data_IF_091127420244
#
_entry.id   IF_091127420244
#
_cell.length_a   1.000
_cell.length_b   1.000
_cell.length_c   1.000
_cell.angle_alpha   90.00
_cell.angle_beta   90.00
_cell.angle_gamma   90.00
#
_symmetry.space_group_name_H-M   'P 1'
#
loop_
_entity.id
_entity.type
_entity.pdbx_description
1 polymer ?
#
# COMPACT_ATOMS: atom_id res chain seq x y z
N UNK A 1 16.40 -25.22 -66.15
CA UNK A 1 16.74 -24.94 -64.84
C UNK A 1 17.28 -23.61 -64.72
N UNK A 2 16.51 -22.54 -64.09
CA UNK A 2 16.65 -21.41 -63.25
C UNK A 2 15.61 -20.94 -62.37
N UNK A 3 14.32 -21.17 -62.39
CA UNK A 3 13.66 -20.79 -61.03
C UNK A 3 13.40 -21.42 -59.71
N UNK A 4 13.18 -22.60 -60.03
CA UNK A 4 12.99 -23.55 -58.92
C UNK A 4 14.53 -23.35 -57.77
N UNK A 5 16.21 -23.45 -58.50
CA UNK A 5 16.99 -23.33 -57.66
C UNK A 5 17.25 -21.80 -57.34
N UNK A 6 17.15 -20.95 -57.82
CA UNK A 6 16.97 -19.31 -56.84
C UNK A 6 16.23 -19.64 -55.87
N UNK A 7 14.84 -20.21 -56.01
CA UNK A 7 13.72 -19.83 -54.71
C UNK A 7 14.56 -20.82 -53.57
N UNK A 8 15.28 -22.25 -53.88
CA UNK A 8 15.64 -23.07 -52.94
C UNK A 8 16.87 -21.90 -52.56
N UNK A 9 18.12 -21.23 -53.10
CA UNK A 9 19.21 -20.72 -52.46
C UNK A 9 18.25 -19.83 -51.83
N UNK A 10 17.69 -18.82 -51.93
CA UNK A 10 16.89 -17.86 -51.51
C UNK A 10 15.94 -17.94 -49.77
N UNK A 11 15.67 -19.02 -50.14
CA UNK A 11 15.14 -19.65 -48.93
C UNK A 11 16.47 -20.41 -47.70
N UNK A 12 17.27 -20.87 -48.09
CA UNK A 12 18.26 -21.11 -47.61
C UNK A 12 19.13 -20.29 -47.04
N UNK A 13 19.37 -18.91 -47.46
CA UNK A 13 19.73 -17.75 -47.53
C UNK A 13 19.28 -16.93 -46.32
N UNK A 14 17.95 -17.11 -46.45
CA UNK A 14 16.81 -16.40 -45.36
C UNK A 14 16.82 -17.46 -43.97
N UNK A 15 17.11 -18.64 -44.25
CA UNK A 15 17.07 -19.94 -42.97
C UNK A 15 18.77 -19.61 -42.59
N UNK A 16 19.90 -19.33 -43.41
CA UNK A 16 21.16 -18.83 -42.46
C UNK A 16 21.25 -17.46 -42.23
N UNK A 17 20.56 -16.65 -42.49
CA UNK A 17 20.62 -15.40 -42.17
C UNK A 17 19.67 -15.25 -40.55
N UNK A 18 18.77 -16.09 -40.33
CA UNK A 18 18.23 -16.41 -39.14
C UNK A 18 18.97 -17.10 -38.05
N UNK A 19 19.56 -17.99 -38.41
CA UNK A 19 20.42 -19.35 -37.89
C UNK A 19 21.93 -18.30 -37.25
N UNK A 20 22.36 -17.08 -37.97
CA UNK A 20 23.42 -16.26 -37.66
C UNK A 20 23.45 -14.96 -36.70
N UNK A 21 21.66 -14.77 -36.46
CA UNK A 21 22.20 -13.70 -35.09
C UNK A 21 22.61 -14.09 -33.57
N UNK A 22 23.15 -13.88 -33.88
CA UNK A 22 24.12 -13.53 -32.85
C UNK A 22 24.18 -12.26 -32.40
N UNK A 23 23.59 -11.93 -31.49
CA UNK A 23 24.04 -10.21 -31.03
C UNK A 23 22.96 -9.31 -32.16
N UNK A 24 22.08 -8.88 -32.53
CA UNK A 24 21.49 -7.97 -33.33
C UNK A 24 21.69 -6.82 -32.50
N UNK A 25 22.21 -5.76 -32.35
CA UNK A 25 21.91 -4.58 -32.08
C UNK A 25 21.10 -3.81 -32.27
N UNK A 26 19.90 -3.66 -32.29
CA UNK A 26 18.77 -2.34 -33.07
C UNK A 26 19.21 -1.27 -31.95
N UNK A 27 19.52 -0.31 -32.85
CA UNK A 27 19.29 1.46 -32.42
C UNK A 27 18.07 1.66 -33.10
N UNK A 28 16.61 1.44 -32.03
CA UNK A 28 15.78 2.83 -32.46
C UNK A 28 16.27 4.09 -31.44
N UNK A 29 16.21 5.00 -32.41
CA UNK A 29 16.55 6.69 -32.12
C UNK A 29 15.48 7.20 -32.09
N UNK A 30 14.27 6.98 -31.23
CA UNK A 30 13.07 7.26 -30.93
C UNK A 30 13.41 9.17 -30.51
N UNK A 31 13.34 9.72 -32.12
CA UNK A 31 13.29 11.03 -31.82
C UNK A 31 12.69 12.22 -31.61
N UNK A 32 11.36 11.54 -30.21
CA UNK A 32 10.46 12.01 -29.63
C UNK A 32 9.94 11.66 -27.83
N UNK A 33 10.53 12.56 -27.12
CA UNK A 33 10.05 12.54 -25.55
C UNK A 33 10.68 14.32 -25.11
N UNK A 34 9.84 14.58 -24.68
CA UNK A 34 10.52 15.82 -23.99
C UNK A 34 11.52 15.80 -23.27
N UNK A 35 12.20 14.54 -22.79
CA UNK A 35 13.79 14.18 -22.25
C UNK A 35 14.67 13.67 -22.78
N UNK A 36 15.05 14.12 -23.46
CA UNK A 36 16.17 13.93 -24.58
C UNK A 36 16.10 12.58 -25.29
N UNK A 37 16.97 11.92 -26.22
CA UNK A 37 16.77 10.64 -27.22
C UNK A 37 16.85 9.58 -26.39
N UNK A 38 16.52 8.46 -26.07
CA UNK A 38 16.19 6.99 -25.84
C UNK A 38 16.88 6.34 -26.64
N UNK A 39 18.27 5.93 -26.28
CA UNK A 39 19.00 4.88 -26.85
C UNK A 39 18.41 3.26 -25.99
N UNK A 40 17.52 2.53 -27.46
CA UNK A 40 17.39 1.34 -26.57
C UNK A 40 18.74 0.34 -27.23
N UNK A 41 19.44 -0.27 -26.53
CA UNK A 41 20.29 -1.76 -27.29
C UNK A 41 19.90 -2.77 -26.75
N UNK A 42 18.76 -3.47 -27.75
CA UNK A 42 18.54 -5.13 -27.38
C UNK A 42 19.64 -6.05 -27.42
N UNK A 43 20.45 -6.64 -26.64
CA UNK A 43 21.09 -7.69 -26.65
C UNK A 43 20.65 -8.77 -26.47
N UNK A 44 20.37 -9.70 -27.61
CA UNK A 44 19.68 -11.18 -27.58
C UNK A 44 21.08 -12.17 -27.24
N UNK A 45 20.76 -13.21 -26.22
CA UNK A 45 22.11 -13.86 -26.02
C UNK A 45 21.31 -15.23 -25.86
N UNK A 46 21.48 -15.79 -27.30
CA UNK A 46 21.23 -17.32 -27.88
C UNK A 46 21.32 -18.61 -27.15
N UNK A 47 22.88 -18.33 -26.43
CA UNK A 47 23.86 -19.55 -26.00
C UNK A 47 23.43 -19.59 -24.30
N UNK A 48 21.84 -20.36 -23.74
CA UNK A 48 22.02 -21.48 -22.86
C UNK A 48 20.98 -22.43 -22.97
N UNK A 49 21.40 -23.94 -23.20
CA UNK A 49 20.57 -24.84 -23.54
C UNK A 49 19.04 -24.92 -23.52
N UNK A 50 18.16 -25.52 -24.12
CA UNK A 50 17.12 -26.21 -24.00
C UNK A 50 16.87 -26.30 -22.07
N UNK A 51 15.43 -25.10 -21.81
CA UNK A 51 14.69 -25.03 -20.76
C UNK A 51 14.73 -23.99 -20.68
N UNK A 52 15.40 -22.94 -20.53
CA UNK A 52 15.99 -21.54 -19.85
C UNK A 52 15.88 -20.45 -21.32
N UNK A 53 14.87 -19.59 -21.60
CA UNK A 53 14.96 -18.80 -22.73
C UNK A 53 15.24 -17.27 -21.35
N UNK A 54 16.66 -17.02 -21.27
CA UNK A 54 17.19 -16.04 -20.28
C UNK A 54 16.84 -14.79 -21.74
N UNK A 55 15.69 -13.91 -21.49
CA UNK A 55 15.19 -13.13 -22.23
C UNK A 55 15.75 -12.03 -22.34
N UNK A 56 15.73 -11.42 -23.46
CA UNK A 56 16.24 -10.10 -24.32
C UNK A 56 16.50 -9.30 -22.80
N UNK A 57 17.82 -8.71 -23.08
CA UNK A 57 18.51 -7.73 -21.91
C UNK A 57 18.47 -6.68 -22.93
N UNK A 58 17.58 -5.56 -22.03
CA UNK A 58 17.01 -4.00 -22.37
C UNK A 58 18.27 -3.70 -22.41
N UNK A 59 19.34 -2.71 -22.52
CA UNK A 59 20.30 -1.24 -21.90
C UNK A 59 19.37 -0.35 -22.72
N UNK A 60 18.96 0.60 -21.70
CA UNK A 60 18.47 2.03 -21.60
C UNK A 60 19.01 3.14 -21.45
N UNK A 61 19.90 3.98 -22.11
CA UNK A 61 20.21 4.87 -21.77
C UNK A 61 19.80 6.15 -21.20
N UNK A 62 19.51 6.87 -20.49
CA UNK A 62 18.89 8.34 -20.58
C UNK A 62 19.97 9.46 -20.63
N UNK A 63 19.62 9.92 -21.57
CA UNK A 63 20.38 11.33 -21.73
C UNK A 63 19.96 13.07 -21.10
N UNK A 64 20.83 13.27 -20.41
CA UNK A 64 20.35 14.50 -20.12
C UNK A 64 20.38 16.09 -21.16
N UNK A 65 20.04 17.00 -21.49
CA UNK A 65 19.58 17.37 -22.24
C UNK A 65 20.79 18.06 -22.99
N UNK A 66 21.93 18.38 -22.56
CA UNK A 66 23.19 18.25 -22.87
C UNK A 66 24.09 16.76 -23.59
N UNK A 67 23.59 16.05 -23.67
CA UNK A 67 24.11 14.84 -23.90
C UNK A 67 25.09 14.19 -23.00
N UNK A 68 24.94 14.34 -21.83
CA UNK A 68 26.79 14.51 -21.00
C UNK A 68 26.41 13.41 -19.85
N UNK A 69 25.34 13.25 -19.06
CA UNK A 69 25.02 12.41 -18.29
C UNK A 69 24.25 11.33 -18.79
N UNK A 70 24.95 9.97 -18.33
CA UNK A 70 23.92 8.93 -19.29
C UNK A 70 23.77 7.89 -17.49
N UNK A 71 22.52 8.08 -17.51
CA UNK A 71 21.45 7.00 -16.67
C UNK A 71 21.89 5.63 -17.15
N UNK A 72 22.40 4.88 -16.87
CA UNK A 72 22.21 3.88 -17.51
C UNK A 72 21.24 2.56 -16.70
N UNK A 73 20.19 1.87 -17.17
CA UNK A 73 19.19 1.41 -16.49
C UNK A 73 19.57 -0.11 -17.64
N UNK A 74 19.67 -0.84 -16.79
CA UNK A 74 19.46 -2.35 -17.17
C UNK A 74 18.81 -3.02 -17.14
N UNK A 75 17.79 -3.82 -17.80
CA UNK A 75 16.55 -4.28 -18.23
C UNK A 75 16.65 -5.85 -18.34
N UNK A 76 16.20 -6.55 -17.65
CA UNK A 76 16.70 -8.57 -18.00
C UNK A 76 15.05 -8.70 -17.95
N UNK A 77 14.48 -9.09 -18.82
CA UNK A 77 13.20 -10.11 -19.21
C UNK A 77 13.21 -11.57 -19.10
N UNK A 78 13.71 -12.03 -17.76
CA UNK A 78 13.66 -13.57 -17.94
C UNK A 78 12.14 -14.20 -17.96
N UNK A 79 12.05 -15.14 -18.45
CA UNK A 79 11.00 -16.31 -18.91
C UNK A 79 11.02 -17.49 -18.06
N UNK A 80 10.42 -17.85 -17.36
CA UNK A 80 10.72 -19.24 -16.94
C UNK A 80 9.16 -20.12 -17.47
N UNK A 81 9.13 -20.87 -18.59
CA UNK A 81 8.79 -21.90 -18.91
C UNK A 81 9.02 -23.02 -17.91
N UNK A 82 8.32 -24.50 -18.20
CA UNK A 82 7.71 -25.25 -18.79
C UNK A 82 6.90 -26.41 -18.60
N UNK A 83 5.96 -26.43 -17.92
CA UNK A 83 5.29 -27.63 -17.47
C UNK A 83 4.15 -27.69 -16.64
N UNK A 84 4.84 -26.69 -15.46
CA UNK A 84 4.70 -26.53 -14.06
C UNK A 84 4.48 -25.14 -13.83
N UNK A 85 5.45 -24.32 -13.32
CA UNK A 85 5.08 -22.94 -12.67
C UNK A 85 5.70 -21.91 -13.05
N UNK A 86 4.75 -21.01 -14.47
CA UNK A 86 5.85 -20.39 -14.96
C UNK A 86 5.54 -19.04 -14.56
N UNK A 87 6.54 -17.65 -14.30
CA UNK A 87 6.36 -16.55 -14.11
C UNK A 87 7.63 -16.38 -15.33
N UNK A 88 7.21 -14.62 -15.47
CA UNK A 88 7.97 -13.79 -15.73
C UNK A 88 8.91 -12.85 -15.46
N UNK A 89 9.66 -12.84 -15.14
CA UNK A 89 10.54 -11.80 -14.16
C UNK A 89 11.09 -10.29 -14.97
N UNK A 90 10.52 -9.30 -14.91
CA UNK A 90 11.33 -7.71 -15.42
C UNK A 90 12.18 -7.25 -14.25
N UNK A 91 13.50 -7.17 -14.66
CA UNK A 91 14.70 -7.02 -13.73
C UNK A 91 14.87 -5.76 -13.83
N UNK A 92 15.33 -4.55 -13.61
CA UNK A 92 15.89 -3.25 -13.10
C UNK A 92 16.96 -3.25 -12.16
N UNK A 93 18.03 -2.85 -13.10
CA UNK A 93 19.98 -2.73 -12.20
C UNK A 93 19.81 -0.92 -12.41
N UNK A 94 20.55 -0.21 -12.07
CA UNK A 94 21.66 0.85 -12.41
C UNK A 94 22.95 0.71 -12.68
N UNK A 95 23.45 1.24 -13.48
CA UNK A 95 24.87 1.05 -13.81
C UNK A 95 25.65 0.79 -13.16
N UNK A 96 25.57 0.51 -12.00
CA UNK A 96 26.47 0.09 -11.02
C UNK A 96 26.32 -1.26 -10.95
N UNK A 97 25.25 -2.42 -11.60
CA UNK A 97 24.73 -3.71 -11.37
C UNK A 97 24.00 -3.95 -9.96
N UNK A 98 23.55 -2.64 -9.40
CA UNK A 98 22.68 -2.68 -8.37
C UNK A 98 21.27 -3.27 -8.34
N UNK A 99 20.43 -4.25 -8.27
CA UNK A 99 18.93 -4.22 -8.20
C UNK A 99 18.23 -3.33 -7.80
N UNK A 100 17.42 -2.47 -8.87
CA UNK A 100 16.54 -1.63 -8.85
C UNK A 100 14.93 -2.09 -8.21
N UNK A 101 14.56 -2.66 -9.57
CA UNK A 101 13.04 -3.07 -9.24
C UNK A 101 13.41 -4.64 -9.72
N UNK A 102 12.00 -5.73 -9.29
CA UNK A 102 12.06 -7.12 -9.52
C UNK A 102 10.55 -6.85 -9.95
N UNK A 103 9.84 -7.17 -10.79
CA UNK A 103 8.18 -7.22 -11.17
C UNK A 103 8.41 -8.91 -11.82
N UNK A 104 8.09 -9.49 -11.28
CA UNK A 104 7.58 -11.20 -11.55
C UNK A 104 6.16 -11.09 -11.75
N UNK A 105 6.09 -11.92 -12.47
CA UNK A 105 4.02 -12.15 -12.87
C UNK A 105 4.06 -13.72 -13.24
N UNK A 106 3.12 -14.23 -12.87
CA UNK A 106 3.31 -15.85 -12.41
C UNK A 106 1.66 -16.26 -13.85
N UNK A 107 1.98 -17.28 -14.14
CA UNK A 107 0.88 -17.53 -15.76
C UNK A 107 0.20 -18.97 -15.06
N UNK A 108 0.71 -19.71 -14.19
CA UNK A 108 -0.10 -20.98 -14.25
C UNK A 108 0.25 -22.11 -12.48
N UNK A 109 -0.42 -23.07 -11.74
CA UNK A 109 -0.26 -23.16 -10.80
C UNK A 109 -0.08 -22.75 -8.75
N UNK A 110 1.29 -21.98 -9.40
CA UNK A 110 1.62 -21.50 -8.07
C UNK A 110 0.51 -19.99 -8.19
N UNK A 111 -0.20 -19.57 -8.95
CA UNK A 111 -1.31 -19.22 -8.14
C UNK A 111 -2.62 -19.28 -7.56
N UNK A 112 -2.59 -20.49 -7.69
CA UNK A 112 -3.97 -21.09 -6.81
C UNK A 112 -3.27 -21.37 -5.22
N UNK A 113 -2.00 -21.66 -4.96
CA UNK A 113 -1.45 -22.03 -3.89
C UNK A 113 -0.98 -20.67 -2.66
N UNK A 114 -0.30 -19.47 -3.63
CA UNK A 114 -0.08 -18.12 -3.17
C UNK A 114 -1.14 -16.89 -3.15
N UNK A 115 -1.74 -17.06 -4.18
CA UNK A 115 -3.19 -16.02 -4.43
C UNK A 115 -2.62 -14.96 -5.60
N UNK A 116 -1.60 -15.18 -5.17
CA UNK A 116 -0.92 -13.58 -6.19
C UNK A 116 -0.99 -14.08 -8.22
N UNK A 117 -0.60 -13.09 -8.86
CA UNK A 117 -0.77 -13.12 -10.25
C UNK A 117 0.86 -12.13 -10.88
N UNK A 118 0.91 -11.15 -9.45
CA UNK A 118 1.72 -10.57 -10.01
C UNK A 118 2.62 -9.81 -8.71
N UNK A 119 3.59 -9.64 -8.46
CA UNK A 119 4.71 -9.13 -7.19
C UNK A 119 5.64 -8.25 -7.93
N UNK A 120 5.74 -7.20 -7.35
CA UNK A 120 6.60 -5.99 -7.43
C UNK A 120 7.47 -5.59 -6.48
N UNK A 121 8.94 -5.71 -6.45
CA UNK A 121 9.84 -5.44 -5.23
C UNK A 121 10.67 -4.14 -5.86
N UNK A 122 10.59 -3.41 -5.43
CA UNK A 122 11.45 -2.26 -5.44
C UNK A 122 12.60 -2.70 -3.89
N UNK A 123 14.08 -1.98 -4.75
CA UNK A 123 15.10 -2.26 -3.60
C UNK A 123 16.07 -1.36 -3.51
N UNK A 124 16.22 -0.89 -2.15
CA UNK A 124 17.87 -0.25 -2.02
C UNK A 124 19.25 -0.83 -2.23
N UNK A 125 19.96 0.24 -2.10
CA UNK A 125 21.53 0.21 -2.65
C UNK A 125 21.70 -0.82 -2.06
N UNK A 126 21.40 -1.45 -0.69
CA UNK A 126 22.53 -2.52 -0.02
C UNK A 126 21.56 -3.81 -0.25
N UNK A 127 20.44 -3.93 -1.73
CA UNK A 127 20.62 -4.94 -2.64
C UNK A 127 18.63 -5.49 -1.28
N UNK A 128 18.21 -5.13 -0.21
CA UNK A 128 17.16 -5.17 0.53
C UNK A 128 15.90 -4.46 -0.39
N UNK A 129 14.78 -5.27 0.04
CA UNK A 129 13.80 -4.22 -0.51
C UNK A 129 13.28 -3.28 0.41
N UNK A 130 12.93 -2.51 -0.42
CA UNK A 130 11.90 -1.41 0.09
C UNK A 130 10.75 -1.50 0.32
N UNK A 131 10.43 -2.04 -0.86
CA UNK A 131 8.62 -2.05 -0.77
C UNK A 131 7.97 -3.22 -1.79
N UNK A 132 7.32 -4.32 -1.66
CA UNK A 132 7.01 -4.72 -2.37
C UNK A 132 4.95 -5.42 -2.33
N UNK A 133 4.78 -4.84 -3.60
CA UNK A 133 3.33 -5.00 -4.24
C UNK A 133 2.82 -6.44 -4.54
N UNK A 134 1.98 -6.78 -4.00
CA UNK A 134 1.47 -8.65 -4.16
C UNK A 134 -0.08 -8.21 -5.20
N UNK A 135 -0.66 -8.11 -6.34
CA UNK A 135 -1.85 -8.57 -6.95
C UNK A 135 -2.45 -9.64 -6.91
N UNK A 136 -3.73 -9.70 -6.43
CA UNK A 136 -4.42 -11.45 -6.33
C UNK A 136 -4.85 -11.52 -7.41
N UNK A 137 -5.00 -12.87 -7.62
CA UNK A 137 -6.14 -12.99 -9.03
C UNK A 137 -7.41 -13.04 -8.18
N UNK A 138 -8.29 -12.78 -8.63
CA UNK A 138 -9.64 -13.14 -8.58
C UNK A 138 -10.41 -13.81 -7.85
N UNK A 139 -9.83 -15.15 -7.58
CA UNK A 139 -10.31 -16.77 -6.97
C UNK A 139 -9.71 -16.09 -5.74
N UNK A 140 -9.01 -15.60 -5.31
CA UNK A 140 -8.15 -15.46 -3.94
C UNK A 140 -8.89 -14.24 -3.44
N UNK A 141 -9.24 -13.28 -4.06
CA UNK A 141 -9.56 -11.56 -3.93
C UNK A 141 -11.09 -11.86 -3.46
N UNK A 142 -11.74 -12.87 -3.98
CA UNK A 142 -12.76 -12.86 -3.47
C UNK A 142 -13.21 -13.85 -2.53
N UNK A 143 -12.14 -14.75 -1.97
CA UNK A 143 -12.27 -15.77 -1.04
C UNK A 143 -12.02 -14.85 0.54
N UNK A 144 -10.66 -13.96 -0.09
CA UNK A 144 -10.22 -13.15 1.39
C UNK A 144 -10.38 -11.71 1.34
N UNK A 145 -11.29 -11.40 0.37
CA UNK A 145 -11.65 -10.28 0.35
C UNK A 145 -10.71 -8.85 0.06
N UNK A 146 -9.23 -9.37 -0.61
CA UNK A 146 -8.28 -8.44 -0.67
C UNK A 146 -7.86 -8.19 -1.98
N UNK A 147 -7.61 -7.46 -2.60
CA UNK A 147 -7.34 -7.08 -4.13
C UNK A 147 -5.76 -7.03 -4.25
N UNK A 148 -4.88 -6.38 -3.26
CA UNK A 148 -3.63 -6.17 -3.28
C UNK A 148 -3.01 -6.07 -1.91
N UNK A 149 -1.63 -5.98 -1.96
CA UNK A 149 -0.91 -6.15 -0.68
C UNK A 149 0.45 -5.39 -0.69
N UNK A 150 0.27 -4.46 -0.09
CA UNK A 150 1.44 -3.03 -0.45
C UNK A 150 2.68 -3.40 0.97
N UNK A 151 3.95 -4.15 0.81
CA UNK A 151 4.74 -4.09 2.64
C UNK A 151 5.84 -3.09 2.19
N UNK A 152 6.23 -2.30 3.20
CA UNK A 152 7.57 -1.44 3.42
C UNK A 152 8.57 -2.26 4.32
N UNK A 153 9.62 -1.82 3.94
CA UNK A 153 10.71 -2.80 4.65
C UNK A 153 11.53 -1.85 5.07
N UNK A 154 12.23 -1.91 6.11
CA UNK A 154 13.48 -0.56 7.03
C UNK A 154 14.57 -1.29 5.90
N UNK A 155 15.72 -0.28 6.51
CA UNK A 155 17.21 -0.69 5.37
C UNK A 155 17.93 -1.93 5.49
N UNK A 156 17.29 -2.99 6.61
CA UNK A 156 17.51 -3.86 7.09
C UNK A 156 17.02 -5.47 6.54
N UNK A 157 15.88 -4.87 6.16
CA UNK A 157 14.75 -5.95 5.32
C UNK A 157 13.92 -6.22 5.98
N UNK A 158 13.53 -5.85 7.25
CA UNK A 158 12.77 -6.12 8.03
C UNK A 158 11.26 -4.94 7.55
N UNK A 159 10.09 -5.98 7.61
CA UNK A 159 8.74 -5.15 7.70
C UNK A 159 8.52 -4.11 8.76
N UNK A 160 8.20 -2.87 8.37
CA UNK A 160 7.63 -2.18 9.11
C UNK A 160 6.82 -1.30 8.88
N UNK A 161 5.84 -1.79 7.63
CA UNK A 161 4.48 -1.43 7.63
C UNK A 161 3.71 -2.50 6.23
N UNK A 162 2.42 -2.39 6.46
CA UNK A 162 1.56 -3.12 5.20
C UNK A 162 0.46 -2.39 4.71
N UNK A 163 0.08 -2.02 3.68
CA UNK A 163 -0.93 -1.83 2.85
C UNK A 163 -1.90 -2.80 2.61
N UNK A 164 -3.35 -2.97 2.97
CA UNK A 164 -3.86 -3.95 2.49
C UNK A 164 -5.06 -3.47 1.59
N UNK A 165 -5.25 -3.33 0.71
CA UNK A 165 -6.41 -3.09 -0.23
C UNK A 165 -7.43 -4.15 -0.26
N UNK A 166 -8.57 -3.41 -0.07
CA UNK A 166 -10.01 -4.30 0.11
C UNK A 166 -10.58 -4.73 -1.78
N UNK A 167 -11.58 -5.81 -1.66
CA UNK A 167 -12.13 -5.06 -3.12
C UNK A 167 -13.22 -4.52 -2.91
N UNK A 168 -13.85 -4.33 -3.95
CA UNK A 168 -15.28 -3.39 -4.17
C UNK A 168 -16.17 -4.19 -3.27
N UNK A 169 -16.62 -5.54 -3.19
CA UNK A 169 -17.67 -6.87 -2.54
C UNK A 169 -17.10 -5.98 -0.99
N UNK A 170 -16.39 -6.37 -0.98
CA UNK A 170 -15.69 -6.16 0.81
C UNK A 170 -16.00 -4.48 0.76
N UNK A 171 -15.53 -3.90 0.29
CA UNK A 171 -15.71 -2.30 0.58
C UNK A 171 -17.17 -2.32 0.67
N UNK A 172 -18.14 -2.86 -0.12
CA UNK A 172 -19.77 -2.09 -0.64
C UNK A 172 -19.95 -2.88 1.24
N UNK A 173 -19.32 -4.08 1.71
CA UNK A 173 -20.47 -4.73 3.10
C UNK A 173 -20.03 -4.20 4.16
N UNK A 174 -18.41 -3.83 4.22
CA UNK A 174 -18.04 -3.21 5.35
C UNK A 174 -17.44 -1.48 5.19
N UNK A 175 -16.93 -1.01 3.95
CA UNK A 175 -17.43 0.11 3.86
C UNK A 175 -15.80 0.64 4.24
N UNK A 176 -14.87 -0.49 4.57
CA UNK A 176 -13.45 -0.48 4.62
C UNK A 176 -12.95 -0.32 3.34
N UNK A 177 -12.13 0.60 3.04
CA UNK A 177 -11.32 0.28 1.45
C UNK A 177 -10.18 -0.14 0.85
N UNK A 178 -8.97 0.21 2.63
CA UNK A 178 -7.82 -0.13 3.04
C UNK A 178 -7.78 0.09 4.36
N UNK A 179 -6.62 -0.57 4.75
CA UNK A 179 -5.67 -1.04 5.77
C UNK A 179 -4.60 -0.61 5.72
N UNK A 180 -3.76 0.19 6.80
CA UNK A 180 -2.73 0.17 7.01
C UNK A 180 -1.75 0.04 7.85
N UNK A 181 -0.99 -1.20 8.43
CA UNK A 181 -0.55 -1.81 9.39
C UNK A 181 0.85 -1.27 9.65
N UNK A 182 1.26 -0.53 10.65
CA UNK A 182 2.76 -0.43 11.03
C UNK A 182 3.31 -1.27 12.07
N UNK A 183 4.04 -1.62 12.04
CA UNK A 183 4.83 -2.26 13.31
C UNK A 183 5.81 -1.84 13.94
N UNK A 184 6.34 -0.70 13.70
CA UNK A 184 7.34 -0.11 14.60
C UNK A 184 7.11 1.91 14.46
N UNK A 185 7.09 2.21 15.51
CA UNK A 185 7.58 2.13 16.70
C UNK A 185 6.25 1.00 17.48
N UNK A 186 5.29 1.52 17.35
CA UNK A 186 4.38 0.71 18.03
C UNK A 186 3.10 0.24 16.82
N UNK A 187 2.37 -0.98 17.36
CA UNK A 187 1.59 -1.86 16.17
C UNK A 187 0.31 -1.19 16.05
N UNK A 188 0.44 0.09 14.93
CA UNK A 188 -1.03 0.59 14.87
C UNK A 188 -1.57 -0.16 13.24
N UNK A 189 -3.24 -0.34 13.78
CA UNK A 189 -3.90 -0.31 12.15
C UNK A 189 -4.14 0.68 11.93
N UNK A 190 -4.66 0.77 10.82
CA UNK A 190 -5.83 1.97 10.16
C UNK A 190 -6.23 1.74 9.13
N UNK A 191 -7.68 2.01 9.64
CA UNK A 191 -9.06 1.47 8.77
C UNK A 191 -9.28 2.43 7.83
N UNK A 192 -9.23 2.62 6.61
CA UNK A 192 -9.89 3.80 5.76
C UNK A 192 -11.42 3.33 5.53
N UNK A 193 -12.19 4.30 5.72
CA UNK A 193 -13.78 3.78 5.31
C UNK A 193 -13.87 4.70 3.73
N UNK A 194 -14.79 4.40 2.81
CA UNK A 194 -15.30 4.52 2.19
C UNK A 194 -16.50 5.64 2.19
N UNK A 195 -17.02 6.21 1.17
CA UNK A 195 -18.13 7.19 1.31
C UNK A 195 -19.57 6.70 1.62
N UNK A 196 -19.81 4.89 0.97
CA UNK A 196 -20.95 4.77 1.55
C UNK A 196 -21.34 4.60 3.49
N UNK A 197 -19.74 4.31 4.19
CA UNK A 197 -19.80 4.11 5.34
C UNK A 197 -20.04 5.63 5.97
N UNK A 198 -19.04 6.85 5.26
CA UNK A 198 -19.49 8.11 5.68
C UNK A 198 -20.72 8.46 5.39
N UNK A 199 -21.44 8.18 4.86
CA UNK A 199 -22.80 8.47 4.56
C UNK A 199 -24.00 7.96 5.95
N UNK A 200 -23.34 6.37 6.37
CA UNK A 200 -24.10 6.08 7.30
C UNK A 200 -23.58 6.06 8.48
N UNK A 201 -22.52 5.80 9.02
CA UNK A 201 -22.09 6.33 10.44
C UNK A 201 -21.04 7.54 10.44
N UNK A 202 -20.72 8.38 9.34
CA UNK A 202 -19.87 9.69 9.52
C UNK A 202 -18.25 9.07 9.75
N UNK A 203 -17.75 8.20 9.65
CA UNK A 203 -16.42 7.88 10.28
C UNK A 203 -15.61 7.49 8.87
N UNK A 204 -14.61 8.41 9.02
CA UNK A 204 -13.65 8.48 7.63
C UNK A 204 -12.24 7.39 8.12
N UNK A 205 -12.08 7.31 9.25
CA UNK A 205 -10.72 6.52 9.87
C UNK A 205 -10.76 6.28 10.66
N UNK A 206 -10.43 4.92 11.05
CA UNK A 206 -10.58 4.43 12.47
C UNK A 206 -8.50 3.94 12.66
N UNK A 207 -8.41 4.47 14.36
CA UNK A 207 -6.81 4.39 14.07
C UNK A 207 -6.78 3.28 15.44
N UNK A 208 -6.19 1.94 15.15
CA UNK A 208 -6.30 1.31 16.63
C UNK A 208 -4.77 1.04 16.79
N UNK A 209 -4.22 0.85 18.22
CA UNK A 209 -2.99 0.98 18.79
C UNK A 209 -2.65 -0.26 20.04
N UNK A 210 -1.77 -0.86 19.40
CA UNK A 210 -1.91 -2.30 20.42
C UNK A 210 -0.49 -2.52 21.27
N UNK A 211 -0.36 -2.94 22.29
CA UNK A 211 0.74 -3.22 23.71
C UNK A 211 1.90 -3.72 22.24
N UNK A 212 3.42 -3.55 22.07
CA UNK A 212 4.24 -4.53 21.96
C UNK A 212 5.01 -5.17 22.60
N UNK A 213 5.22 -5.03 23.64
CA UNK A 213 5.47 -5.41 25.13
C UNK A 213 6.04 -4.26 25.83
N UNK A 214 6.26 -4.82 27.32
CA UNK A 214 6.54 -3.87 28.58
C UNK A 214 5.53 -2.85 29.33
N UNK A 215 4.33 -3.05 29.15
CA UNK A 215 3.09 -2.50 30.20
C UNK A 215 1.72 -3.38 30.35
N UNK A 216 1.55 -3.75 29.26
CA UNK A 216 0.21 -4.69 28.58
C UNK A 216 0.46 -6.36 27.99
N UNK A 217 -0.08 -6.92 28.13
CA UNK A 217 0.30 -8.23 27.06
C UNK A 217 -0.31 -8.22 25.71
N UNK A 218 1.06 -8.36 25.29
CA UNK A 218 1.28 -8.24 24.26
C UNK A 218 0.13 -8.42 23.13
N UNK A 219 -0.16 -7.66 22.40
CA UNK A 219 -1.49 -7.70 21.54
C UNK A 219 -2.71 -7.08 22.11
N UNK A 220 -2.93 -6.10 23.50
CA UNK A 220 -3.65 -5.68 23.89
C UNK A 220 -3.97 -4.29 23.17
N UNK A 221 -5.25 -4.28 22.70
CA UNK A 221 -5.58 -2.48 22.32
C UNK A 221 -5.78 -1.68 23.69
N UNK A 222 -4.85 -0.71 23.34
CA UNK A 222 -4.40 0.69 24.10
C UNK A 222 -5.39 1.61 23.79
N UNK A 223 -5.57 1.97 22.63
CA UNK A 223 -6.77 3.35 22.47
C UNK A 223 -6.81 2.81 20.79
N UNK A 224 -8.40 3.27 20.74
CA UNK A 224 -8.85 3.37 19.38
C UNK A 224 -9.08 4.98 18.80
N UNK A 225 -9.14 5.35 17.84
CA UNK A 225 -9.35 6.88 17.29
C UNK A 225 -10.30 6.65 16.54
N UNK A 226 -11.26 7.43 16.19
CA UNK A 226 -12.32 7.53 15.18
C UNK A 226 -12.31 9.04 15.09
N UNK A 227 -12.07 9.21 13.63
CA UNK A 227 -12.02 10.20 13.06
C UNK A 227 -13.59 10.50 11.74
N UNK A 228 -14.18 11.72 11.78
CA UNK A 228 -15.61 11.74 11.79
C UNK A 228 -15.19 12.67 10.04
N UNK A 229 -15.89 12.34 9.47
CA UNK A 229 -16.63 12.87 7.92
C UNK A 229 -16.42 14.36 8.40
N UNK A 230 -16.29 15.08 7.39
CA UNK A 230 -16.04 16.90 7.21
C UNK A 230 -18.14 17.02 7.39
N UNK A 231 -18.79 15.99 6.86
CA UNK A 231 -20.06 16.93 6.76
C UNK A 231 -20.50 16.10 8.56
N UNK A 232 -20.10 15.31 9.10
CA UNK A 232 -20.67 14.85 10.54
C UNK A 232 -19.94 15.66 11.46
N UNK A 233 -18.56 15.98 11.08
CA UNK A 233 -17.54 17.11 12.02
C UNK A 233 -18.39 18.57 12.22
N UNK A 234 -18.95 18.96 11.10
CA UNK A 234 -19.57 19.89 11.05
C UNK A 234 -20.93 20.27 11.62
N UNK A 235 -21.55 19.21 11.54
CA UNK A 235 -22.62 18.48 11.77
C UNK A 235 -22.62 18.62 13.74
N UNK A 236 -21.78 17.83 14.34
CA UNK A 236 -21.92 17.62 15.78
C UNK A 236 -20.86 19.10 16.19
N UNK A 237 -19.80 19.12 15.79
CA UNK A 237 -18.71 19.75 16.20
C UNK A 237 -17.58 18.94 16.53
N UNK A 238 -17.59 18.02 16.50
CA UNK A 238 -16.56 17.07 16.71
C UNK A 238 -15.56 16.32 15.82
N UNK A 239 -14.59 16.42 15.62
CA UNK A 239 -13.47 15.88 14.56
C UNK A 239 -13.35 14.69 14.91
N UNK A 240 -12.84 14.07 16.33
CA UNK A 240 -11.95 13.03 16.42
C UNK A 240 -12.50 12.58 17.84
N UNK A 241 -12.55 11.66 17.90
CA UNK A 241 -12.89 10.41 19.21
C UNK A 241 -11.53 10.09 19.40
N UNK A 242 -10.31 10.00 20.36
CA UNK A 242 -9.82 8.84 20.95
C UNK A 242 -10.33 7.96 22.42
N UNK A 243 -10.66 6.64 22.17
CA UNK A 243 -11.12 5.59 23.30
C UNK A 243 -9.88 4.81 23.62
N UNK A 244 -9.95 5.37 25.20
CA UNK A 244 -8.84 4.52 25.70
C UNK A 244 -9.69 3.35 26.33
N UNK A 245 -8.55 1.98 26.54
CA UNK A 245 -9.03 1.15 27.41
C UNK A 245 -8.14 0.84 28.71
N UNK A 246 -8.31 0.01 29.23
CA UNK A 246 -7.74 0.02 30.54
C UNK A 246 -7.31 -1.99 30.22
N UNK A 247 -6.50 -2.25 31.59
CA UNK A 247 -6.10 -3.22 31.33
C UNK A 247 -7.21 -5.18 30.87
N UNK A 248 -8.45 -4.24 31.28
CA UNK A 248 -9.57 -5.20 31.52
C UNK A 248 -9.87 -5.15 30.04
N UNK A 249 -9.73 -4.67 28.95
CA UNK A 249 -9.98 -3.83 27.47
C UNK A 249 -11.59 -3.40 27.86
N UNK A 250 -11.60 -3.01 28.67
CA UNK A 250 -12.55 -1.86 28.71
C UNK A 250 -12.52 -0.44 28.93
N UNK A 251 -13.52 0.41 28.15
CA UNK A 251 -13.51 2.06 28.08
C UNK A 251 -13.29 2.46 29.49
N UNK A 252 -12.00 3.03 29.38
CA UNK A 252 -11.60 4.14 30.58
C UNK A 252 -11.77 5.64 30.56
N UNK A 253 -11.41 5.93 29.11
CA UNK A 253 -11.93 7.22 28.67
C UNK A 253 -12.15 7.54 27.20
N UNK A 254 -12.74 8.20 26.59
CA UNK A 254 -12.69 9.45 25.33
C UNK A 254 -12.14 10.58 25.64
N UNK A 255 -11.20 11.15 24.82
CA UNK A 255 -10.81 12.02 24.47
C UNK A 255 -11.82 12.64 23.10
N UNK A 256 -11.75 13.66 23.43
CA UNK A 256 -12.74 14.24 22.19
C UNK A 256 -12.24 15.56 21.67
N UNK A 257 -11.90 15.48 20.81
CA UNK A 257 -11.24 16.76 19.75
C UNK A 257 -12.34 17.68 18.78
N UNK A 258 -12.78 18.90 19.22
CA UNK A 258 -13.55 19.69 18.78
C UNK A 258 -13.18 20.15 17.25
N UNK A 259 -14.09 20.27 16.17
CA UNK A 259 -13.77 21.40 14.99
C UNK A 259 -13.60 22.88 15.50
N UNK A 260 -12.38 23.52 14.68
CA UNK A 260 -11.99 24.44 14.92
C UNK A 260 -13.53 25.78 15.11
N UNK A 261 -14.01 25.51 13.83
CA UNK A 261 -15.66 26.24 13.91
C UNK A 261 -16.31 26.32 15.47
N UNK A 262 -16.03 24.79 16.39
CA UNK A 262 -16.79 24.57 17.65
C UNK A 262 -15.90 25.26 18.64
N UNK A 263 -14.65 25.73 18.44
CA UNK A 263 -13.47 25.80 19.39
C UNK A 263 -13.89 27.83 19.19
N UNK A 264 -14.42 28.03 18.51
CA UNK A 264 -14.63 29.34 18.07
C UNK A 264 -15.21 29.99 18.59
N UNK A 265 -16.81 29.01 18.63
CA UNK A 265 -18.12 29.71 19.09
C UNK A 265 -18.19 29.06 20.69
N UNK A 266 -17.38 28.09 21.23
CA UNK A 266 -17.70 27.24 22.55
C UNK A 266 -16.32 27.54 23.13
N UNK A 267 -15.56 28.68 22.87
CA UNK A 267 -14.19 27.75 23.50
C UNK A 267 -13.83 26.78 24.44
N UNK A 268 -14.21 25.74 23.60
CA UNK A 268 -13.59 24.64 23.74
C UNK A 268 -12.84 23.87 22.83
N UNK A 269 -11.39 23.32 23.13
CA UNK A 269 -11.09 22.44 22.16
C UNK A 269 -10.84 21.08 22.48
N UNK A 270 -11.41 20.86 23.42
CA UNK A 270 -10.69 19.25 23.79
C UNK A 270 -11.99 19.09 24.97
N UNK A 271 -12.28 17.59 24.91
CA UNK A 271 -13.05 17.11 25.99
C UNK A 271 -12.60 15.89 26.63
N UNK A 272 -12.55 15.32 27.77
CA UNK A 272 -11.94 14.18 28.59
C UNK A 272 -13.47 13.61 29.43
N UNK A 273 -13.91 12.56 28.62
CA UNK A 273 -14.56 11.80 29.14
C UNK A 273 -14.68 10.67 30.41
N UNK A 274 -14.80 10.82 31.08
CA UNK A 274 -13.75 9.02 31.99
C UNK A 274 -15.17 8.49 32.13
N UNK A 275 -15.02 6.93 32.60
CA UNK A 275 -16.12 6.10 32.66
C UNK A 275 -15.37 5.04 34.01
N UNK A 276 -16.45 4.88 34.58
CA UNK A 276 -16.70 3.54 35.31
C UNK A 276 -15.92 1.90 35.06
N UNK A 277 -16.13 1.05 35.83
CA UNK A 277 -16.01 -0.15 35.23
C UNK A 277 -16.99 -1.08 34.62
N UNK A 278 -17.88 -0.17 34.63
CA UNK A 278 -19.22 -0.75 33.81
C UNK A 278 -19.76 0.40 32.66
N UNK A 279 -18.72 1.00 31.96
CA UNK A 279 -18.84 2.08 31.11
C UNK A 279 -19.70 2.98 31.02
N UNK A 280 -20.41 3.20 32.89
CA UNK A 280 -21.34 4.59 33.08
C UNK A 280 -20.49 6.17 32.85
N UNK A 281 -20.47 7.29 32.46
CA UNK A 281 -19.83 8.30 32.43
C UNK A 281 -19.78 9.21 33.54
N UNK A 282 -18.78 9.14 34.27
CA UNK A 282 -18.44 9.56 35.39
C UNK A 282 -18.42 11.25 35.46
N UNK A 283 -17.63 11.15 34.68
CA UNK A 283 -16.72 12.95 34.73
C UNK A 283 -16.40 13.30 33.45
N UNK A 284 -17.28 14.56 33.07
CA UNK A 284 -16.86 15.48 31.41
C UNK A 284 -16.10 16.68 32.21
N UNK A 285 -14.59 16.47 32.01
CA UNK A 285 -13.63 17.93 31.71
C UNK A 285 -13.28 18.33 30.66
N UNK A 286 -13.66 20.07 30.22
CA UNK A 286 -13.49 20.43 29.24
C UNK A 286 -12.27 21.17 29.25
N UNK A 287 -11.76 21.64 28.42
CA UNK A 287 -10.10 22.37 28.18
C UNK A 287 -10.56 23.41 26.85
N UNK A 288 -10.27 25.10 27.22
CA UNK A 288 -10.28 25.90 26.47
C UNK A 288 -8.70 25.85 25.50
N UNK A 289 -8.78 26.93 24.91
CA UNK A 289 -7.28 26.78 23.68
C UNK A 289 -6.16 26.98 24.73
N UNK A 290 -5.79 27.84 25.65
CA UNK A 290 -4.68 27.26 26.43
C UNK A 290 -4.57 25.90 27.16
N UNK A 291 -5.24 24.97 27.05
CA UNK A 291 -5.34 24.00 27.68
C UNK A 291 -5.52 24.16 29.42
N UNK A 292 -6.32 24.90 29.64
CA UNK A 292 -7.06 24.83 31.22
C UNK A 292 -8.11 24.91 31.35
N UNK A 293 -8.88 24.32 32.06
CA UNK A 293 -10.19 23.30 32.55
C UNK A 293 -10.67 24.78 32.21
N UNK A 294 -11.67 24.41 32.26
CA UNK A 294 -12.89 25.38 31.64
C UNK A 294 -13.97 25.00 32.54
N UNK A 295 -14.48 23.77 32.45
CA UNK A 295 -15.60 22.62 33.41
C UNK A 295 -15.17 21.67 33.83
N UNK A 296 -16.29 21.33 34.69
CA UNK A 296 -16.09 19.69 35.26
C UNK A 296 -17.62 19.38 35.34
N UNK A 297 -18.06 18.55 34.66
CA UNK A 297 -19.38 18.17 34.63
C UNK A 297 -19.88 16.64 35.37
N UNK A 298 -20.17 16.42 36.32
CA UNK A 298 -20.75 15.07 37.02
C UNK A 298 -22.45 14.34 36.71
N UNK A 299 -21.72 13.16 36.55
CA UNK A 299 -22.91 12.04 36.57
C UNK A 299 -23.72 12.02 34.73
N UNK A 300 -24.51 10.54 34.80
CA UNK A 300 -24.81 10.54 33.25
C UNK A 300 -25.50 11.87 32.41
N UNK A 301 -26.66 12.35 33.65
CA UNK A 301 -27.64 12.96 33.14
C UNK A 301 -27.23 14.37 32.92
N UNK A 302 -26.18 14.98 33.17
CA UNK A 302 -26.10 16.43 33.06
C UNK A 302 -24.94 16.03 32.04
N UNK A 303 -24.10 15.29 31.79
CA UNK A 303 -23.02 14.90 30.91
C UNK A 303 -24.43 14.35 29.49
N UNK A 304 -25.28 13.80 29.49
CA UNK A 304 -25.85 14.18 27.82
C UNK A 304 -26.26 14.98 27.95
N UNK A 305 -27.21 15.89 29.19
CA UNK A 305 -27.23 16.98 28.25
C UNK A 305 -26.49 18.39 28.13
N UNK A 306 -25.06 18.11 28.14
CA UNK A 306 -23.79 19.03 27.52
C UNK A 306 -23.96 18.99 26.29
N UNK A 307 -24.05 17.06 25.65
CA UNK A 307 -23.69 16.76 24.33
C UNK A 307 -25.23 16.55 23.25
N UNK A 308 -26.08 17.07 24.35
CA UNK A 308 -27.80 17.30 23.85
C UNK A 308 -28.00 15.93 23.03
N UNK A 309 -29.44 15.73 23.11
CA UNK A 309 -30.08 15.00 22.31
C UNK A 309 -29.13 14.27 21.39
N UNK A 310 -28.35 14.90 21.08
CA UNK A 310 -27.57 14.56 19.16
C UNK A 310 -27.00 13.74 19.20
N UNK A 311 -26.09 12.90 20.69
CA UNK A 311 -25.01 12.25 20.27
C UNK A 311 -25.59 10.76 20.99
N UNK A 312 -25.60 9.83 19.75
CA UNK A 312 -25.81 8.47 19.71
C UNK A 312 -24.84 8.12 19.50
N UNK A 313 -23.30 8.67 19.69
CA UNK A 313 -21.67 8.60 19.24
C UNK A 313 -21.68 7.49 20.02
N UNK A 314 -22.06 7.13 21.42
CA UNK A 314 -21.26 6.01 22.25
C UNK A 314 -22.51 4.88 22.02
N UNK A 315 -23.18 4.58 21.41
CA UNK A 315 -23.52 3.15 21.30
C UNK A 315 -23.29 2.92 20.16
N UNK A 316 -22.07 1.82 20.41
CA UNK A 316 -22.02 0.53 19.62
C UNK A 316 -21.76 -0.86 20.67
#
# INVERSE_FOLDING_TARGET
MKKKTILNLLILILAFNIHNLEGMRIITNSKYNEYGGKIINIIYDPLEKENRLEGIKEEIIFLDSKGTNRKKILLRAKWYNEKTKDFKDIISFNSNGILLKCETIRTNDDILTEGWYKKVAVYNRSGFPESVDYFFIPEYSKREYVSSIREFYDPEGKIVEKIIFFTPEYTIRSGAIKERIRFYPFLENFTFYSNTILLKRGISLIIESYAQKNSFEKGELLWKEFYYSKNLSTKTGIEKIRRNFNKSGRVSKDEITFTKSFEEREKIIRAVLEYDDFKIPLKLTTYDNRHKIKSEIYGKKDISKFFGKKISLFEE
#
